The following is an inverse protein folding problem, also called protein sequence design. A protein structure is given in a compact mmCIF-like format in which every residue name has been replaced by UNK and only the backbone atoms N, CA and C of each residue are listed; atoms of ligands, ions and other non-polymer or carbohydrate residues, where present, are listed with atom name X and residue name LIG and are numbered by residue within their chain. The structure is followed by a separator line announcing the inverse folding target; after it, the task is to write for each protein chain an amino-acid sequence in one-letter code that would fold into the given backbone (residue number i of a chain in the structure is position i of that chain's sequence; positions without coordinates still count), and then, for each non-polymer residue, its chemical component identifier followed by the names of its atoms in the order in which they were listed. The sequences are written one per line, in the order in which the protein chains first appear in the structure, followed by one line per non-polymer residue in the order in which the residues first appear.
data_IF_563132684626
#
_entry.id   IF_563132684626
#
_cell.length_a   1.000
_cell.length_b   1.000
_cell.length_c   1.000
_cell.angle_alpha   90.00
_cell.angle_beta   90.00
_cell.angle_gamma   90.00
#
_symmetry.space_group_name_H-M   'P 1'
#
loop_
_entity.id
_entity.type
_entity.pdbx_description
1 polymer ?
#
# COMPACT_ATOMS: atom_id res chain seq x y z
N UNK A 1 -2.85 -3.93 9.66
CA UNK A 1 -2.78 -3.78 8.36
C UNK A 1 -1.43 -2.77 8.07
N UNK A 2 -0.50 -2.89 7.37
CA UNK A 2 0.68 -1.86 7.51
C UNK A 2 1.01 -0.83 6.11
N UNK A 3 0.83 0.25 6.44
CA UNK A 3 1.43 1.33 5.79
C UNK A 3 2.50 2.32 5.99
N UNK A 4 3.05 2.71 5.28
CA UNK A 4 4.35 3.79 4.83
C UNK A 4 3.12 5.28 4.11
N UNK A 5 4.24 6.39 5.24
CA UNK A 5 3.55 7.53 5.16
C UNK A 5 5.05 8.44 5.12
N UNK A 6 4.61 9.28 3.85
CA UNK A 6 5.64 9.82 3.29
C UNK A 6 5.02 11.75 3.88
N UNK A 7 5.25 12.69 4.34
CA UNK A 7 4.93 13.95 4.46
C UNK A 7 5.99 14.81 3.99
N UNK A 8 5.17 15.94 2.97
CA UNK A 8 6.29 16.79 2.57
C UNK A 8 7.03 17.78 3.41
N UNK A 9 7.86 18.25 3.49
CA UNK A 9 8.14 20.06 4.54
C UNK A 9 7.01 20.58 4.27
N UNK A 10 6.52 21.34 5.41
CA UNK A 10 5.27 21.66 5.23
C UNK A 10 5.52 23.61 4.93
N UNK A 11 4.97 23.65 4.00
CA UNK A 11 5.11 25.32 3.94
C UNK A 11 4.25 26.16 3.90
N UNK A 12 2.95 25.69 4.74
CA UNK A 12 1.84 26.16 5.27
C UNK A 12 1.23 25.78 6.32
N UNK A 13 0.30 26.24 6.92
CA UNK A 13 -0.85 25.62 7.76
C UNK A 13 -1.67 24.82 7.59
N UNK A 14 -2.23 24.88 6.42
CA UNK A 14 -2.93 23.47 5.64
C UNK A 14 -2.48 22.11 5.14
N UNK A 15 -3.54 21.50 5.35
CA UNK A 15 -2.70 19.71 4.80
C UNK A 15 -2.36 19.66 3.27
N UNK A 16 -1.30 18.93 3.00
CA UNK A 16 -1.07 18.73 1.64
C UNK A 16 -2.19 17.79 1.55
N UNK A 17 -2.03 17.72 -0.29
CA UNK A 17 -2.87 16.60 -0.86
C UNK A 17 -2.29 15.38 -0.90
N UNK A 18 -3.11 14.54 -0.75
CA UNK A 18 -2.73 12.95 -0.58
C UNK A 18 -2.81 12.36 -1.95
N UNK A 19 -1.44 11.59 -2.36
CA UNK A 19 -1.72 10.44 -3.13
C UNK A 19 -1.20 9.15 -2.78
N UNK A 20 -2.38 8.29 -2.90
CA UNK A 20 -2.10 6.69 -2.53
C UNK A 20 -2.01 5.96 -3.53
N UNK A 21 -0.70 5.41 -3.40
CA UNK A 21 0.08 4.15 -4.19
C UNK A 21 -0.12 3.09 -3.59
N UNK A 22 -0.71 2.31 -4.84
CA UNK A 22 -1.06 1.07 -4.80
C UNK A 22 -0.11 -0.24 -5.35
N UNK A 23 0.90 -0.90 -4.95
CA UNK A 23 1.99 -1.30 -5.19
C UNK A 23 1.43 -3.04 -6.25
N UNK A 24 2.06 -3.43 -7.15
CA UNK A 24 1.77 -4.74 -7.88
C UNK A 24 2.09 -6.03 -6.76
N UNK A 25 1.95 -7.23 -7.30
CA UNK A 25 1.79 -8.40 -6.46
C UNK A 25 3.51 -8.87 -5.98
N UNK A 26 3.11 -9.09 -4.56
CA UNK A 26 4.39 -9.65 -3.52
C UNK A 26 5.02 -8.33 -3.02
N UNK A 27 4.77 -7.02 -3.94
CA UNK A 27 4.99 -5.86 -2.50
C UNK A 27 4.41 -5.80 -1.14
N UNK A 28 5.33 -4.80 -0.53
CA UNK A 28 4.68 -4.30 0.62
C UNK A 28 4.44 -3.19 0.73
N UNK A 29 4.34 -2.18 1.99
CA UNK A 29 4.60 -0.65 1.91
C UNK A 29 6.07 -0.19 1.85
N UNK A 30 6.97 -1.02 1.71
CA UNK A 30 8.14 -0.18 2.05
C UNK A 30 9.00 -0.23 0.24
N UNK A 31 7.97 -1.24 -0.45
CA UNK A 31 9.02 -1.68 -2.13
C UNK A 31 8.86 -0.18 -2.76
N UNK A 32 7.63 0.62 -3.02
CA UNK A 32 7.58 1.99 -3.38
C UNK A 32 8.62 2.94 -2.24
N UNK A 33 8.26 3.09 -1.48
CA UNK A 33 9.09 4.31 -0.56
C UNK A 33 10.66 3.73 -0.52
N UNK A 34 11.07 2.18 -0.85
CA UNK A 34 12.86 2.79 -0.91
C UNK A 34 13.26 2.65 -2.59
N UNK A 35 12.58 2.15 -3.51
CA UNK A 35 13.04 1.80 -4.87
C UNK A 35 12.16 2.86 -5.68
N UNK A 36 11.22 3.65 -5.18
CA UNK A 36 11.02 4.36 -6.66
C UNK A 36 11.52 5.99 -6.49
N UNK A 37 11.99 6.56 -5.35
CA UNK A 37 12.85 7.55 -5.21
C UNK A 37 11.77 8.82 -5.48
N UNK A 38 10.37 8.75 -5.20
CA UNK A 38 9.56 9.81 -4.95
C UNK A 38 9.39 11.09 -3.87
N UNK A 39 10.11 10.51 -2.91
CA UNK A 39 10.12 11.43 -1.86
C UNK A 39 10.38 13.00 -2.27
N UNK A 40 11.74 12.83 -3.40
CA UNK A 40 12.33 14.52 -3.52
C UNK A 40 10.98 14.89 -4.56
N UNK A 41 10.51 14.55 -5.60
CA UNK A 41 9.99 14.87 -6.24
C UNK A 41 8.38 15.01 -5.59
N UNK A 42 7.92 14.75 -4.26
CA UNK A 42 6.68 15.16 -3.44
C UNK A 42 6.90 16.09 -2.81
N UNK A 43 7.98 15.98 -2.35
CA UNK A 43 8.63 17.30 -1.30
C UNK A 43 8.30 18.58 -2.29
N UNK A 44 9.16 18.60 -3.50
CA UNK A 44 9.19 19.97 -4.73
C UNK A 44 7.66 20.01 -5.19
N UNK A 45 6.95 19.47 -4.42
CA UNK A 45 5.34 19.40 -4.93
C UNK A 45 4.05 19.63 -3.84
N UNK A 46 4.77 19.33 -2.63
CA UNK A 46 4.07 19.59 -1.44
C UNK A 46 3.09 18.14 -1.54
N UNK A 47 3.54 17.48 -1.72
CA UNK A 47 2.44 16.02 -1.89
C UNK A 47 2.20 15.03 -0.75
N UNK A 48 1.80 14.68 -0.38
CA UNK A 48 2.01 13.33 0.86
C UNK A 48 1.68 11.80 0.26
N UNK A 49 2.71 11.03 1.09
CA UNK A 49 2.43 9.93 0.24
C UNK A 49 1.83 8.76 0.82
N UNK A 50 0.83 8.04 0.60
CA UNK A 50 0.57 6.80 1.33
C UNK A 50 0.55 5.74 0.67
N UNK A 51 1.39 4.64 0.91
CA UNK A 51 1.34 3.48 0.56
C UNK A 51 1.24 2.11 1.44
N UNK A 52 0.34 1.71 1.41
CA UNK A 52 -0.36 0.46 1.91
C UNK A 52 0.50 -0.76 1.24
N UNK A 53 0.09 -1.54 2.68
CA UNK A 53 0.27 -2.96 1.75
C UNK A 53 -0.76 -3.66 0.96
N UNK A 54 -0.44 -4.77 0.18
CA UNK A 54 -1.00 -5.35 -1.28
C UNK A 54 -1.78 -6.29 -0.35
N UNK A 55 -2.07 -6.59 0.72
CA UNK A 55 -3.03 -7.82 1.27
C UNK A 55 -2.93 -7.76 2.87
N UNK A 56 -3.90 -8.12 3.58
CA UNK A 56 -3.32 -8.40 5.22
C UNK A 56 -2.32 -9.38 5.46
N UNK A 57 -1.67 -9.68 6.25
CA UNK A 57 -0.09 -10.78 6.41
C UNK A 57 -1.04 -11.41 8.22
N UNK A 58 -0.07 -11.86 8.02
CA UNK A 58 -0.38 -13.03 9.47
C UNK A 58 -0.52 -14.20 9.09
N UNK A 59 -0.59 -15.27 10.55
CA UNK A 59 -0.89 -16.88 10.45
C UNK A 59 -2.24 -17.16 10.14
N UNK A 60 -3.39 -16.41 10.51
CA UNK A 60 -4.38 -16.21 10.66
C UNK A 60 -5.31 -15.81 9.08
N UNK A 61 -4.67 -15.39 8.22
CA UNK A 61 -4.85 -14.65 6.88
C UNK A 61 -4.67 -16.15 5.91
N UNK A 62 -5.69 -16.19 5.00
CA UNK A 62 -5.99 -17.55 4.44
C UNK A 62 -4.80 -16.89 2.93
N UNK A 63 -3.99 -18.12 2.47
CA UNK A 63 -2.97 -17.88 1.43
C UNK A 63 -2.70 -18.97 0.12
N UNK A 64 -2.43 -19.07 -0.70
CA UNK A 64 -2.52 -19.95 -1.82
C UNK A 64 -0.65 -20.36 -1.62
N UNK A 65 -0.62 -21.39 -2.35
CA UNK A 65 0.94 -21.30 -2.55
C UNK A 65 1.38 -21.04 -4.47
N UNK A 66 0.25 -20.95 -5.33
CA UNK A 66 0.29 -20.43 -6.43
C UNK A 66 1.09 -18.89 -6.57
N UNK A 67 1.91 -18.47 -7.35
CA UNK A 67 2.33 -16.99 -7.31
C UNK A 67 1.69 -16.20 -7.83
N UNK A 68 0.55 -16.23 -8.24
CA UNK A 68 -0.60 -15.47 -9.10
C UNK A 68 -1.72 -15.13 -7.56
N UNK A 69 -1.85 -16.60 -7.15
CA UNK A 69 -3.07 -16.76 -5.85
C UNK A 69 -2.55 -16.62 -4.65
N UNK A 70 -1.28 -15.94 -4.49
CA UNK A 70 -1.01 -15.87 -3.36
C UNK A 70 -1.78 -14.61 -2.38
N UNK A 71 -2.57 -15.10 -1.94
CA UNK A 71 -3.41 -14.18 -1.20
C UNK A 71 -3.24 -13.32 0.10
N UNK A 72 -1.61 -13.67 0.69
CA UNK A 72 -1.18 -12.27 1.27
C UNK A 72 0.15 -11.99 0.40
N UNK A 73 0.13 -12.07 -0.88
CA UNK A 73 1.06 -11.37 -1.89
C UNK A 73 0.29 -9.98 -2.68
N UNK A 74 -0.83 -10.30 -2.42
CA UNK A 74 -1.83 -9.09 -3.03
C UNK A 74 -3.65 -9.84 -3.34
N UNK A 75 -4.22 -9.16 -2.78
CA UNK A 75 -5.99 -8.97 -2.75
C UNK A 75 -6.82 -8.60 -4.15
N UNK A 76 -5.95 -8.18 -4.86
CA UNK A 76 -6.38 -6.58 -6.42
C UNK A 76 -7.12 -6.00 -6.04
N UNK A 77 -7.09 -5.75 -4.59
CA UNK A 77 -8.43 -4.25 -4.31
C UNK A 77 -9.25 -4.30 -4.52
N UNK A 78 -9.74 -5.84 -4.05
CA UNK A 78 -11.76 -6.19 -4.10
C UNK A 78 -12.16 -6.36 -2.58
N UNK A 79 -13.07 -6.40 -2.88
CA UNK A 79 -13.88 -7.18 -1.45
C UNK A 79 -14.39 -8.48 -1.81
N UNK A 80 -13.49 -9.49 -1.50
CA UNK A 80 -13.95 -10.97 -1.64
C UNK A 80 -15.63 -11.39 -1.00
N UNK A 81 -15.55 -12.03 -1.57
CA UNK A 81 -17.10 -12.43 -1.46
C UNK A 81 -16.77 -13.83 -0.84
N UNK A 82 -16.05 -15.05 -1.60
CA UNK A 82 -15.97 -16.16 -0.94
C UNK A 82 -15.49 -16.57 0.55
N UNK A 83 -16.08 -17.10 1.34
CA UNK A 83 -15.82 -17.73 2.96
C UNK A 83 -14.30 -17.86 3.19
N UNK A 84 -13.52 -17.97 2.17
CA UNK A 84 -12.04 -18.46 2.68
C UNK A 84 -11.11 -17.71 2.16
N UNK A 85 -11.48 -16.43 1.43
CA UNK A 85 -10.73 -15.15 1.16
C UNK A 85 -10.99 -13.89 1.96
N UNK A 86 -10.03 -13.13 2.60
CA UNK A 86 -10.19 -11.84 2.80
C UNK A 86 -10.76 -10.75 2.03
N UNK A 87 -11.35 -9.79 2.96
CA UNK A 87 -11.96 -8.61 2.18
C UNK A 87 -10.62 -7.73 1.90
N UNK A 88 -10.47 -7.05 1.39
CA UNK A 88 -9.53 -5.75 1.08
C UNK A 88 -9.96 -4.44 1.40
N UNK A 89 -9.66 -4.28 3.01
CA UNK A 89 -9.97 -3.06 3.16
C UNK A 89 -9.14 -2.21 3.08
N UNK A 90 -9.31 -0.84 2.24
CA UNK A 90 -8.35 0.08 2.63
C UNK A 90 -9.34 0.94 3.51
#
# INVERSE_FOLDING_TARGET
MTFSLFLPPSATNTPPPVLYWLSGLTCNDENFTTKAGAQRVAAELGIALVMPDTSPRGEHVADDSAYDRRVKALVFYLNATQAALVRAIF
#
